data_IF_693655654884
#
_entry.id   IF_693655654884
#
_cell.length_a   1.000
_cell.length_b   1.000
_cell.length_c   1.000
_cell.angle_alpha   90.00
_cell.angle_beta   90.00
_cell.angle_gamma   90.00
#
_symmetry.space_group_name_H-M   'P 1'
#
loop_
_entity.id
_entity.type
_entity.pdbx_description
1 polymer ?
#
# COMPACT_ATOMS: atom_id res chain seq x y z
N UNK A 1 -19.21 1.06 13.96
CA UNK A 1 -18.08 0.73 13.22
C UNK A 1 -17.98 1.54 11.53
N UNK A 2 -19.14 2.43 11.29
CA UNK A 2 -18.85 3.37 10.31
C UNK A 2 -16.96 4.02 9.99
N UNK A 3 -16.61 4.28 11.38
CA UNK A 3 -15.02 4.64 11.61
C UNK A 3 -14.05 3.88 10.84
N UNK A 4 -13.90 2.06 11.64
CA UNK A 4 -13.35 1.18 11.06
C UNK A 4 -13.43 0.61 9.77
N UNK A 5 -14.56 0.88 8.97
CA UNK A 5 -14.76 0.81 7.45
C UNK A 5 -14.16 2.09 6.61
N UNK A 6 -14.11 3.25 7.24
CA UNK A 6 -13.64 4.12 6.61
C UNK A 6 -12.02 3.55 6.71
N UNK A 7 -11.01 3.22 7.64
CA UNK A 7 -9.81 3.47 8.22
C UNK A 7 -9.84 2.10 6.88
N UNK A 8 -10.20 1.48 7.05
CA UNK A 8 -10.11 -0.13 5.92
C UNK A 8 -10.01 0.96 4.83
N UNK A 9 -11.09 1.37 4.14
CA UNK A 9 -11.15 1.68 2.94
C UNK A 9 -9.54 2.81 2.65
N UNK A 10 -9.47 3.70 3.23
CA UNK A 10 -7.97 4.76 3.18
C UNK A 10 -6.69 4.10 3.19
N UNK A 11 -6.64 2.24 3.65
CA UNK A 11 -5.67 1.85 4.44
C UNK A 11 -5.29 1.16 2.93
N UNK A 12 -6.71 0.58 2.43
CA UNK A 12 -6.67 -0.44 1.28
C UNK A 12 -6.62 0.24 -0.22
N UNK A 13 -6.62 2.17 -0.29
CA UNK A 13 -6.23 3.01 -0.61
C UNK A 13 -4.86 3.56 -1.18
N UNK A 14 -4.53 3.78 -0.11
CA UNK A 14 -3.34 3.87 0.58
C UNK A 14 -1.83 2.99 -0.22
N UNK A 15 -2.29 1.60 0.17
CA UNK A 15 -1.02 0.65 -0.36
C UNK A 15 -1.31 0.59 -1.82
N UNK A 16 -2.63 0.81 -2.38
CA UNK A 16 -2.17 0.18 -3.34
C UNK A 16 -1.55 1.34 -4.63
N UNK A 17 -2.11 2.52 -3.92
CA UNK A 17 -1.30 3.61 -4.55
C UNK A 17 0.23 3.81 -4.14
N UNK A 18 0.92 3.40 -3.09
CA UNK A 18 1.91 3.70 -2.30
C UNK A 18 2.60 2.50 -3.59
N UNK A 19 2.10 0.80 -4.07
CA UNK A 19 2.61 0.21 -4.61
C UNK A 19 2.69 0.28 -6.56
N UNK A 20 1.35 1.52 -6.74
CA UNK A 20 1.18 2.10 -8.24
C UNK A 20 2.67 2.74 -8.52
N UNK A 21 2.88 3.71 -7.76
CA UNK A 21 4.12 4.24 -8.11
C UNK A 21 5.23 3.50 -8.08
N UNK A 22 5.66 2.56 -7.12
CA UNK A 22 6.86 1.42 -7.30
C UNK A 22 6.76 0.74 -8.66
N UNK A 23 6.02 0.51 -9.11
CA UNK A 23 5.73 -0.28 -10.23
C UNK A 23 5.74 0.58 -11.47
N UNK A 24 5.90 2.24 -11.19
CA UNK A 24 5.99 3.03 -12.46
C UNK A 24 7.66 3.06 -12.96
N UNK A 25 8.06 3.12 -11.27
CA UNK A 25 9.65 3.60 -11.27
C UNK A 25 10.12 1.71 -12.01
N UNK A 26 9.82 0.93 -11.52
CA UNK A 26 10.14 -0.64 -12.23
C UNK A 26 10.36 -0.24 -13.22
N UNK A 27 8.88 -0.25 -14.16
CA UNK A 27 8.73 0.03 -15.30
C UNK A 27 9.24 0.83 -16.50
N UNK A 28 9.46 2.07 -15.91
CA UNK A 28 9.84 3.08 -17.31
C UNK A 28 11.39 3.66 -16.52
N UNK A 29 11.89 3.29 -15.12
CA UNK A 29 13.05 4.03 -14.95
C UNK A 29 13.77 2.35 -15.19
N UNK A 30 13.41 1.88 -14.20
CA UNK A 30 14.56 0.06 -14.22
C UNK A 30 13.86 -1.04 -15.36
N UNK A 31 13.46 -0.35 -16.15
CA UNK A 31 12.46 -1.45 -17.57
C UNK A 31 12.48 -3.10 -16.70
N UNK A 32 12.19 -2.93 -15.93
CA UNK A 32 12.37 -4.73 -15.30
C UNK A 32 10.67 -5.00 -15.26
N UNK A 33 10.43 -5.73 -16.31
CA UNK A 33 9.00 -6.24 -15.93
C UNK A 33 8.75 -7.40 -14.98
N UNK A 34 9.52 -8.12 -14.43
CA UNK A 34 9.41 -8.92 -13.22
C UNK A 34 9.05 -8.22 -12.08
N UNK A 35 9.64 -6.73 -11.49
CA UNK A 35 9.22 -6.00 -10.15
C UNK A 35 8.18 -5.35 -10.83
N UNK A 36 7.85 -4.99 -12.05
CA UNK A 36 6.61 -4.40 -12.01
C UNK A 36 5.58 -5.49 -11.80
N UNK A 37 5.31 -6.79 -12.43
CA UNK A 37 4.74 -7.39 -12.03
C UNK A 37 4.41 -7.74 -10.61
N UNK A 38 5.17 -7.88 -10.18
CA UNK A 38 5.29 -8.20 -8.74
C UNK A 38 4.36 -7.24 -7.97
N UNK A 39 4.75 -5.89 -8.28
CA UNK A 39 3.87 -4.66 -7.68
C UNK A 39 2.64 -4.72 -8.13
N UNK A 40 2.05 -5.27 -9.64
CA UNK A 40 1.11 -5.12 -9.97
C UNK A 40 0.68 -6.29 -9.50
N UNK A 41 0.52 -7.69 -9.04
CA UNK A 41 0.06 -8.40 -8.38
C UNK A 41 -0.07 -8.17 -6.98
N UNK A 42 1.11 -7.76 -6.77
CA UNK A 42 0.41 -7.44 -4.56
C UNK A 42 -0.72 -6.52 -4.87
N UNK A 43 -0.72 -5.61 -5.85
CA UNK A 43 -1.94 -4.91 -5.44
C UNK A 43 -3.10 -5.60 -6.03
N UNK A 44 -3.35 -6.24 -6.87
CA UNK A 44 -4.52 -6.95 -7.27
C UNK A 44 -4.77 -7.98 -6.11
N UNK A 45 -3.65 -8.34 -5.43
CA UNK A 45 -3.61 -9.78 -3.82
C UNK A 45 -4.88 -8.75 -2.98
N UNK A 46 -4.29 -7.39 -2.67
CA UNK A 46 -4.90 -6.42 -2.03
C UNK A 46 -6.43 -6.57 -2.13
N UNK A 47 -6.16 -6.40 -3.02
CA UNK A 47 -8.36 -5.99 -3.74
C UNK A 47 -9.15 -7.75 -3.28
N UNK A 48 -8.38 -8.45 -3.99
CA UNK A 48 -8.91 -9.77 -3.79
C UNK A 48 -8.98 -10.45 -2.25
N UNK A 49 -8.03 -9.96 -1.06
CA UNK A 49 -7.90 -10.15 0.13
C UNK A 49 -9.30 -9.78 0.83
N UNK A 50 -9.29 -8.17 0.45
CA UNK A 50 -10.54 -7.22 0.82
C UNK A 50 -11.69 -7.85 0.57
N UNK A 51 -11.88 -8.75 -0.48
CA UNK A 51 -13.77 -8.93 -0.80
C UNK A 51 -13.95 -9.92 0.04
N UNK A 52 -12.67 -10.81 0.58
CA UNK A 52 -13.27 -12.01 1.70
C UNK A 52 -13.79 -10.86 3.01
N UNK A 53 -13.31 -10.53 3.35
CA UNK A 53 -13.88 -9.67 4.30
C UNK A 53 -15.63 -9.37 4.01
N UNK A 54 -16.06 -9.51 5.53
CA UNK A 54 -18.30 -9.31 4.79
C UNK A 54 -18.19 -8.15 4.98
N UNK A 55 -17.99 -6.95 4.03
CA UNK A 55 -18.30 -5.64 4.07
C UNK A 55 -18.55 -5.61 2.82
N UNK A 56 -19.52 -4.95 2.34
CA UNK A 56 -19.82 -4.61 1.18
C UNK A 56 -19.16 -3.76 0.42
N UNK A 57 -19.54 -3.82 -0.89
CA UNK A 57 -18.95 -2.17 -1.70
C UNK A 57 -19.62 -1.15 -1.43
N UNK A 58 -20.80 -1.35 -1.25
CA UNK A 58 -21.75 -0.09 -1.06
C UNK A 58 -21.92 -0.19 0.59
N UNK A 59 -20.95 -0.74 1.92
CA UNK A 59 -20.64 0.06 3.27
C UNK A 59 -19.10 0.48 2.94
N UNK A 60 -18.43 -0.07 2.08
CA UNK A 60 -17.18 0.72 1.91
C UNK A 60 -17.41 2.34 1.22
N UNK A 61 -18.16 2.28 0.17
CA UNK A 61 -18.92 3.59 -0.49
C UNK A 61 -19.55 4.47 0.56
N UNK A 62 -20.20 4.11 1.64
CA UNK A 62 -20.94 4.53 2.38
C UNK A 62 -20.29 5.26 3.79
N UNK A 63 -19.01 4.66 3.82
CA UNK A 63 -18.28 5.00 4.82
C UNK A 63 -17.12 5.85 4.54
N UNK A 64 -16.60 6.35 3.58
CA UNK A 64 -16.00 7.04 2.84
C UNK A 64 -15.98 8.52 2.66
N UNK A 65 -15.31 9.27 3.33
CA UNK A 65 -15.46 10.63 3.67
C UNK A 65 -13.83 11.23 3.77
N UNK A 66 -13.28 11.64 2.49
CA UNK A 66 -12.30 12.06 2.09
C UNK A 66 -12.51 13.79 2.09
N UNK A 67 -13.05 14.20 2.65
CA UNK A 67 -13.39 15.80 2.94
C UNK A 67 -13.04 16.03 4.51
N UNK A 68 -13.98 14.98 5.27
CA UNK A 68 -13.48 15.13 6.58
C UNK A 68 -12.20 14.37 7.25
N UNK A 69 -11.15 13.79 6.20
CA UNK A 69 -9.79 13.90 6.59
C UNK A 69 -9.30 14.66 7.58
N UNK A 70 -9.01 14.10 8.66
CA UNK A 70 -8.44 15.43 9.89
C UNK A 70 -6.75 15.20 9.68
N UNK A 71 -6.65 14.01 8.43
CA UNK A 71 -5.33 13.62 8.48
C UNK A 71 -4.89 14.55 6.93
N UNK A 72 -5.70 15.11 6.44
CA UNK A 72 -5.75 15.90 4.67
C UNK A 72 -4.55 16.68 4.74
N UNK A 73 -4.22 17.55 6.07
CA UNK A 73 -3.64 18.21 6.47
C UNK A 73 -2.25 18.81 6.86
N UNK A 74 -2.31 16.90 7.44
CA UNK A 74 -0.72 16.35 7.88
C UNK A 74 0.05 16.12 7.11
N UNK A 75 0.92 17.10 7.01
CA UNK A 75 2.41 17.00 6.00
C UNK A 75 3.22 17.01 6.83
N UNK A 76 3.99 16.08 6.31
CA UNK A 76 4.95 16.16 7.26
C UNK A 76 6.39 16.77 6.56
N UNK A 77 7.27 17.55 6.88
CA UNK A 77 7.90 18.57 5.98
C UNK A 77 9.01 17.10 5.23
N UNK A 78 9.08 16.37 5.61
CA UNK A 78 10.18 14.89 4.59
C UNK A 78 9.20 14.41 3.49
N UNK A 79 7.47 14.80 4.02
CA UNK A 79 7.07 14.22 2.52
C UNK A 79 6.93 15.24 1.51
N UNK A 80 6.90 16.93 1.67
CA UNK A 80 7.85 17.82 0.52
C UNK A 80 8.71 17.76 -0.02
N UNK A 81 10.08 17.22 0.42
CA UNK A 81 11.44 17.13 -0.35
C UNK A 81 11.54 15.52 0.05
N UNK A 82 11.61 15.08 -1.54
CA UNK A 82 12.40 13.97 -2.58
C UNK A 82 13.81 14.36 -3.41
N UNK A 83 14.80 13.97 -2.57
CA UNK A 83 15.91 14.04 -3.40
C UNK A 83 16.24 13.08 -4.23
N UNK A 84 15.96 12.13 -4.68
CA UNK A 84 15.75 11.06 -5.63
C UNK A 84 14.72 9.98 -5.56
N UNK A 85 15.35 9.21 -6.99
CA UNK A 85 14.52 8.05 -7.01
C UNK A 85 14.07 6.92 -5.72
N UNK A 86 15.30 7.05 -5.19
CA UNK A 86 15.38 5.66 -4.01
C UNK A 86 14.37 6.44 -2.88
N UNK A 87 14.80 7.67 -2.60
CA UNK A 87 13.72 7.85 -1.63
C UNK A 87 12.44 7.96 -1.99
N UNK A 88 11.65 8.17 -3.19
CA UNK A 88 10.59 8.12 -3.30
C UNK A 88 10.18 6.81 -3.75
N UNK A 89 10.53 6.24 -3.92
CA UNK A 89 10.51 4.10 -3.82
C UNK A 89 10.38 3.86 -2.41
N UNK A 90 11.21 4.23 -1.29
CA UNK A 90 11.32 4.17 0.09
C UNK A 90 9.82 4.38 0.52
N UNK A 91 9.64 5.59 0.41
CA UNK A 91 8.42 6.45 1.09
C UNK A 91 7.15 5.48 0.65
N UNK A 92 7.20 5.37 -0.68
CA UNK A 92 6.24 4.53 -1.87
C UNK A 92 5.55 3.20 -0.65
N UNK A 93 6.87 2.14 -0.45
CA UNK A 93 6.73 1.21 -0.50
C UNK A 93 6.56 0.79 1.38
N UNK A 94 7.19 1.55 1.95
CA UNK A 94 6.73 1.97 3.41
C UNK A 94 5.50 2.59 3.85
N UNK A 95 4.97 2.87 3.13
CA UNK A 95 2.81 3.43 3.61
C UNK A 95 2.34 2.76 3.37
N UNK A 96 2.92 1.30 1.90
CA UNK A 96 2.16 0.64 1.62
C UNK A 96 2.42 -0.71 2.51
N UNK A 97 3.31 -0.99 3.42
CA UNK A 97 3.61 -1.93 4.39
C UNK A 97 3.14 -1.58 5.39
N UNK A 98 3.02 0.16 6.16
CA UNK A 98 2.49 0.62 7.49
C UNK A 98 0.70 0.06 6.91
N UNK A 99 0.17 0.55 5.79
CA UNK A 99 -1.02 -0.13 5.73
C UNK A 99 -1.37 -1.14 5.72
N UNK A 100 -0.90 -1.84 4.93
CA UNK A 100 -1.18 -3.65 5.58
C UNK A 100 -0.57 -3.72 6.53
N UNK A 101 -0.22 -3.25 7.76
CA UNK A 101 -0.27 -3.32 9.05
C UNK A 101 -1.28 -2.82 9.63
N UNK A 102 -2.08 -1.78 9.34
CA UNK A 102 -3.19 -1.61 9.62
C UNK A 102 -4.17 -2.61 9.80
N UNK A 103 -4.46 -2.89 8.18
CA UNK A 103 -5.36 -3.72 7.55
C UNK A 103 -5.18 -5.18 7.95
N UNK A 104 -3.76 -5.63 8.36
CA UNK A 104 -3.92 -6.55 9.28
C UNK A 104 -4.90 -6.79 10.70
N UNK A 105 -4.36 -5.57 11.52
CA UNK A 105 -5.06 -6.11 12.63
C UNK A 105 -6.39 -5.04 12.90
N UNK A 106 -7.22 -4.57 11.59
CA UNK A 106 -8.52 -4.33 11.62
C UNK A 106 -9.00 -5.55 11.53
N UNK A 107 -8.62 -6.14 10.66
CA UNK A 107 -8.73 -7.20 9.83
C UNK A 107 -9.65 -8.32 11.09
N UNK A 108 -8.82 -8.21 11.89
CA UNK A 108 -8.66 -9.10 12.96
C UNK A 108 -10.51 -9.48 13.24
N UNK A 109 -10.96 -7.92 13.07
CA UNK A 109 -12.37 -8.03 13.91
C UNK A 109 -13.42 -8.36 13.13
N UNK A 110 -12.95 -9.02 12.24
CA UNK A 110 -13.84 -9.68 11.42
C UNK A 110 -13.88 -11.43 11.04
N UNK A 111 -12.23 -11.13 10.61
CA UNK A 111 -11.85 -12.59 9.77
C UNK A 111 -10.22 -12.63 10.38
N UNK A 112 -9.54 -13.44 11.14
CA UNK A 112 -8.28 -14.13 11.66
C UNK A 112 -7.54 -14.34 10.10
N UNK A 113 -8.18 -14.90 9.52
CA UNK A 113 -7.84 -15.47 8.20
C UNK A 113 -7.64 -14.63 7.64
N UNK A 114 -8.44 -13.12 7.17
CA UNK A 114 -7.86 -12.52 6.14
C UNK A 114 -6.89 -11.28 6.59
N UNK A 115 -6.78 -11.46 8.11
CA UNK A 115 -5.74 -10.94 8.92
C UNK A 115 -4.08 -11.40 8.35
N UNK A 116 -4.71 -13.16 8.22
CA UNK A 116 -3.13 -13.66 7.88
C UNK A 116 -2.25 -13.29 6.80
N UNK A 117 -3.84 -13.42 5.58
CA UNK A 117 -3.24 -12.93 4.11
C UNK A 117 -2.77 -11.55 4.06
N UNK A 118 -3.14 -10.55 4.97
CA UNK A 118 -2.50 -9.10 5.20
C UNK A 118 -1.56 -9.33 5.36
N UNK A 119 -1.18 -10.39 6.61
CA UNK A 119 -0.16 -10.31 7.11
C UNK A 119 1.32 -11.00 6.02
N UNK A 120 1.04 -12.17 5.76
CA UNK A 120 1.44 -12.57 4.78
C UNK A 120 1.85 -11.43 3.35
N UNK A 121 0.71 -10.73 2.88
CA UNK A 121 1.40 -9.52 1.77
C UNK A 121 2.60 -8.70 2.04
N UNK A 122 2.22 -8.30 3.68
CA UNK A 122 3.06 -7.53 3.95
C UNK A 122 4.38 -7.88 4.34
N UNK A 123 4.70 -9.16 5.10
CA UNK A 123 6.33 -9.71 4.38
C UNK A 123 6.64 -9.55 3.26
N UNK A 124 5.97 -9.95 2.21
CA UNK A 124 6.52 -9.74 0.96
C UNK A 124 6.49 -8.72 0.27
N UNK A 125 5.87 -7.85 0.43
CA UNK A 125 6.21 -6.27 0.62
C UNK A 125 8.18 -5.89 1.08
N UNK A 126 7.90 -6.20 2.84
CA UNK A 126 9.83 -6.41 2.34
C UNK A 126 10.58 -6.95 1.93
N UNK A 127 10.22 -8.10 1.11
CA UNK A 127 11.59 -8.65 0.00
C UNK A 127 11.88 -8.11 -1.11
N UNK A 128 9.98 -7.70 -1.54
CA UNK A 128 9.86 -6.30 -3.14
C UNK A 128 10.39 -5.15 -2.92
N UNK A 129 10.45 -4.79 -1.50
CA UNK A 129 11.03 -3.43 -1.48
C UNK A 129 12.68 -3.82 -1.20
N UNK A 130 13.58 -4.50 -0.69
CA UNK A 130 14.44 -4.55 -1.09
C UNK A 130 14.80 -4.95 -2.00
N UNK A 131 14.30 -5.53 -2.96
CA UNK A 131 14.97 -5.77 -4.68
C UNK A 131 14.41 -4.58 -5.41
N UNK A 132 13.66 -3.71 -5.30
CA UNK A 132 13.67 -2.98 -6.05
C UNK A 132 14.80 -1.24 -5.29
N UNK A 133 15.07 -1.57 -4.40
CA UNK A 133 15.79 -0.41 -3.60
C UNK A 133 17.12 -1.02 -4.04
N UNK A 134 17.66 -1.91 -4.24
CA UNK A 134 18.76 -2.44 -4.92
C UNK A 134 18.98 -1.86 -5.98
N UNK A 135 18.00 -2.36 -6.97
CA UNK A 135 17.96 -1.87 -8.61
C UNK A 135 18.00 -0.40 -8.91
N UNK A 136 17.65 0.25 -7.91
CA UNK A 136 17.08 2.00 -7.80
C UNK A 136 18.41 2.92 -7.51
N UNK A 137 19.19 2.19 -6.25
CA UNK A 137 20.48 2.43 -6.27
C UNK A 137 21.37 2.32 -7.22
N UNK A 138 21.32 1.13 -7.84
CA UNK A 138 22.44 1.06 -9.08
C UNK A 138 22.02 2.11 -9.76
N UNK A 139 21.01 2.02 -10.25
CA UNK A 139 20.45 2.73 -11.76
C UNK A 139 21.23 4.39 -11.49
N UNK A 140 20.93 5.05 -9.71
CA UNK A 140 21.55 6.23 -9.51
C UNK A 140 23.14 6.19 -9.78
N UNK A 141 23.58 5.11 -9.43
CA UNK A 141 25.35 5.26 -9.94
C UNK A 141 25.75 5.76 -10.80
#
# INVERSE_FOLDING_TARGET
MKNVLRIIDANLNRSREGLRVAEELARFVLNNANLASQMKSARHEITLIARQLPISDSEFLLARDSISDVGAELNSESEDTRINLSQIAIANIRRAEESMRVLEELSKLYSSEVALEFKRLRFRLYEIEKLVLTEIIQYEK
#
